data_IF_837866813229
#
_entry.id   IF_837866813229
#
_cell.length_a   1.000
_cell.length_b   1.000
_cell.length_c   1.000
_cell.angle_alpha   90.00
_cell.angle_beta   90.00
_cell.angle_gamma   90.00
#
_symmetry.space_group_name_H-M   'P 1'
#
loop_
_entity.id
_entity.type
_entity.pdbx_description
1 polymer ?
#
# COMPACT_ATOMS: atom_id res chain seq x y z
N UNK A 1 4.27 -17.10 -4.62
CA UNK A 1 4.13 -18.86 -5.73
C UNK A 1 4.81 -18.20 -6.45
N UNK A 2 4.62 -17.43 -7.19
CA UNK A 2 5.61 -16.68 -8.32
C UNK A 2 7.34 -17.13 -8.30
N UNK A 3 7.95 -16.27 -7.09
CA UNK A 3 9.23 -16.30 -6.75
C UNK A 3 9.65 -18.01 -6.27
N UNK A 4 8.56 -19.31 -6.09
CA UNK A 4 9.09 -20.18 -5.90
C UNK A 4 9.49 -20.78 -7.19
N UNK A 5 8.25 -20.76 -7.80
CA UNK A 5 8.35 -21.49 -9.47
C UNK A 5 9.62 -21.31 -10.08
N UNK A 6 9.81 -19.18 -10.46
CA UNK A 6 10.73 -19.34 -10.92
C UNK A 6 12.88 -19.91 -10.17
N UNK A 7 12.26 -19.85 -8.78
CA UNK A 7 13.89 -20.78 -8.49
C UNK A 7 13.81 -21.96 -8.74
N UNK A 8 12.46 -22.85 -8.91
CA UNK A 8 12.50 -24.11 -9.17
C UNK A 8 12.76 -24.39 -10.80
N UNK A 9 12.64 -23.42 -11.37
CA UNK A 9 13.07 -23.52 -12.84
C UNK A 9 14.28 -23.11 -13.14
N UNK A 10 15.34 -22.11 -12.20
CA UNK A 10 16.63 -21.68 -12.72
C UNK A 10 17.48 -23.05 -11.82
N UNK A 11 17.02 -23.43 -11.05
CA UNK A 11 17.81 -24.15 -9.99
C UNK A 11 17.11 -25.48 -9.75
N UNK A 12 17.85 -26.65 -10.58
CA UNK A 12 17.38 -27.91 -10.17
C UNK A 12 17.48 -28.63 -8.71
N UNK A 13 16.35 -29.29 -8.23
CA UNK A 13 16.47 -29.63 -6.98
C UNK A 13 16.36 -28.74 -5.77
N UNK A 14 16.92 -27.39 -5.93
CA UNK A 14 16.42 -26.62 -5.12
C UNK A 14 15.64 -26.68 -4.05
N UNK A 15 16.32 -26.80 -2.30
CA UNK A 15 15.62 -27.21 -1.13
C UNK A 15 14.34 -25.73 -0.79
N UNK A 16 13.21 -26.32 -0.04
CA UNK A 16 12.53 -25.24 0.21
C UNK A 16 12.68 -24.12 1.46
N UNK A 17 14.27 -24.92 2.01
CA UNK A 17 14.79 -23.82 3.00
C UNK A 17 15.62 -23.03 2.48
N UNK A 18 16.02 -23.22 1.28
CA UNK A 18 17.16 -22.07 -0.06
C UNK A 18 16.23 -21.26 -0.45
N UNK A 19 14.92 -21.69 -0.53
CA UNK A 19 14.20 -20.60 -1.57
C UNK A 19 13.65 -20.11 -0.40
N UNK A 20 13.10 -20.35 0.99
CA UNK A 20 12.49 -19.07 1.63
C UNK A 20 13.63 -18.07 2.20
N UNK A 21 15.05 -18.78 2.25
CA UNK A 21 16.37 -17.72 2.44
C UNK A 21 16.22 -16.81 1.55
N UNK A 22 16.40 -17.24 0.10
CA UNK A 22 16.63 -16.44 -0.88
C UNK A 22 15.17 -15.14 -1.18
N UNK A 23 14.21 -15.40 -0.69
CA UNK A 23 13.02 -14.71 -0.90
C UNK A 23 13.06 -13.58 0.30
N UNK A 24 13.61 -14.30 1.64
CA UNK A 24 13.94 -12.95 2.75
C UNK A 24 14.86 -12.16 2.29
N UNK A 25 15.85 -12.82 1.51
CA UNK A 25 17.38 -11.64 1.45
C UNK A 25 16.95 -10.75 0.18
N UNK A 26 15.95 -11.32 -0.92
CA UNK A 26 15.72 -10.70 -2.07
C UNK A 26 14.51 -10.31 -2.02
N UNK A 27 13.12 -10.19 -1.41
CA UNK A 27 12.39 -9.71 -1.46
C UNK A 27 11.55 -9.41 0.36
N UNK A 28 12.26 -9.95 1.47
CA UNK A 28 12.08 -9.43 2.82
C UNK A 28 11.94 -7.82 2.99
N UNK A 29 13.30 -7.21 2.22
CA UNK A 29 12.79 -5.62 2.83
C UNK A 29 12.09 -4.91 2.38
N UNK A 30 11.93 -5.79 1.08
CA UNK A 30 10.44 -4.61 0.36
C UNK A 30 9.26 -4.57 0.58
N UNK A 31 8.80 -5.64 2.04
CA UNK A 31 7.43 -6.07 2.13
C UNK A 31 7.15 -4.70 3.70
N UNK A 32 7.96 -4.39 4.21
CA UNK A 32 7.90 -3.23 5.30
C UNK A 32 6.69 -2.52 5.31
N UNK A 33 6.23 -2.23 4.02
CA UNK A 33 5.27 -0.58 3.97
C UNK A 33 4.13 -1.50 3.65
N UNK A 34 3.83 -2.64 2.65
CA UNK A 34 2.77 -3.76 2.91
C UNK A 34 2.23 -4.34 4.17
N UNK A 35 3.28 -4.89 4.88
CA UNK A 35 2.98 -5.30 6.38
C UNK A 35 1.95 -4.30 7.10
N UNK A 36 2.32 -3.27 6.74
CA UNK A 36 1.91 -1.70 7.78
C UNK A 36 0.59 -1.53 7.15
N UNK A 37 0.08 -1.78 5.82
CA UNK A 37 -0.93 -1.03 5.16
C UNK A 37 -1.65 -2.08 5.02
N UNK A 38 -1.24 -3.30 4.04
CA UNK A 38 -1.91 -4.32 3.61
C UNK A 38 -2.50 -4.45 2.83
N UNK A 39 -2.94 -5.36 1.75
CA UNK A 39 -2.94 -5.64 0.28
C UNK A 39 -4.11 -3.75 -0.15
N UNK A 40 -3.13 -3.46 -1.41
CA UNK A 40 -3.77 -2.49 -2.02
C UNK A 40 -4.09 -3.24 -3.96
N UNK A 41 -3.71 -4.16 -3.82
CA UNK A 41 -3.71 -4.64 -5.30
C UNK A 41 -2.58 -4.36 -6.12
N UNK A 42 -2.44 -4.30 -7.33
CA UNK A 42 -1.90 -3.71 -8.50
C UNK A 42 -1.19 -2.68 -7.67
N UNK A 43 -1.21 -1.82 -7.34
CA UNK A 43 -0.58 -0.41 -6.32
C UNK A 43 0.46 -0.99 -4.95
N UNK A 44 0.25 -2.42 -4.21
CA UNK A 44 1.10 -2.91 -3.85
C UNK A 44 2.88 -3.01 -3.84
N UNK A 45 2.72 -2.92 -5.80
CA UNK A 45 3.92 -2.85 -6.27
C UNK A 45 4.87 -1.87 -5.90
N UNK A 46 4.02 -0.40 -5.87
CA UNK A 46 4.92 0.82 -5.76
C UNK A 46 5.20 0.75 -4.50
N UNK A 47 4.42 0.10 -3.26
CA UNK A 47 4.50 0.25 -1.80
C UNK A 47 5.67 -0.82 -1.47
N UNK A 48 5.57 -1.94 -2.18
CA UNK A 48 6.93 -2.68 -1.83
C UNK A 48 8.27 -2.09 -2.84
N UNK A 49 8.24 -1.23 -3.79
CA UNK A 49 9.79 -0.52 -4.69
C UNK A 49 10.14 0.73 -3.32
N UNK A 50 9.44 1.32 -2.70
CA UNK A 50 9.52 2.15 -1.64
C UNK A 50 9.99 1.42 -0.20
N UNK A 51 9.26 0.61 -0.03
CA UNK A 51 9.96 -0.32 1.03
C UNK A 51 11.62 -1.24 0.79
N UNK A 52 11.85 -1.75 -0.50
CA UNK A 52 13.34 -1.77 -0.79
C UNK A 52 14.20 -0.66 -0.77
N UNK A 53 13.52 0.68 -0.98
CA UNK A 53 14.72 1.80 -1.28
C UNK A 53 14.47 2.49 -0.21
N UNK A 54 13.65 1.79 0.70
CA UNK A 54 14.24 2.48 2.54
C UNK A 54 14.82 1.36 3.41
N UNK A 55 14.47 0.31 3.04
CA UNK A 55 15.30 -0.92 4.04
C UNK A 55 16.86 -1.13 3.03
N UNK A 56 16.93 -0.97 2.16
CA UNK A 56 17.89 -2.06 1.68
C UNK A 56 18.93 -1.12 1.05
N UNK A 57 20.10 -1.20 2.07
CA UNK A 57 21.13 0.01 1.79
C UNK A 57 22.34 -0.41 0.57
N UNK A 58 22.20 -1.73 0.40
CA UNK A 58 22.49 -2.39 -0.68
C UNK A 58 22.38 -1.61 -2.22
N UNK A 59 20.80 -1.09 -2.36
CA UNK A 59 20.44 -0.87 -3.60
C UNK A 59 20.75 0.57 -3.79
N UNK A 60 21.64 0.34 -4.87
CA UNK A 60 22.01 1.78 -5.42
C UNK A 60 21.75 2.23 -7.06
N UNK A 61 22.19 3.58 -7.28
CA UNK A 61 21.72 4.09 -8.27
C UNK A 61 22.76 3.38 -9.45
N UNK A 62 21.70 2.43 -11.15
CA UNK A 62 22.37 1.66 -11.79
C UNK A 62 21.75 0.37 -11.90
N UNK A 63 21.57 -0.16 -10.15
CA UNK A 63 21.08 -1.53 -10.03
C UNK A 63 19.48 -1.77 -10.72
N UNK A 64 19.38 -3.12 -11.12
CA UNK A 64 17.97 -3.34 -11.96
C UNK A 64 17.39 -4.18 -10.95
N UNK A 65 16.08 -3.92 -10.75
CA UNK A 65 15.10 -3.88 -9.75
C UNK A 65 13.97 -4.91 -10.76
N UNK A 66 13.78 -6.45 -10.20
CA UNK A 66 12.80 -7.33 -11.14
C UNK A 66 11.63 -6.89 -10.42
N UNK A 67 10.21 -6.25 -10.95
CA UNK A 67 9.06 -6.07 -10.50
C UNK A 67 8.18 -7.24 -11.26
N UNK A 68 7.50 -7.67 -9.95
CA UNK A 68 6.30 -8.92 -10.41
C UNK A 68 4.93 -8.25 -9.67
N UNK A 69 4.23 -8.02 -10.63
CA UNK A 69 2.95 -7.36 -10.63
C UNK A 69 1.36 -8.00 -10.88
N UNK A 70 0.95 -8.67 -9.41
CA UNK A 70 -0.59 -9.50 -10.05
C UNK A 70 -1.33 -9.00 -9.44
N UNK A 71 -2.78 -8.96 -10.24
CA UNK A 71 -4.35 -7.82 -9.91
C UNK A 71 -4.90 -9.30 -10.52
N UNK A 72 -6.45 -8.41 -9.92
CA UNK A 72 -7.47 -9.17 -10.14
C UNK A 72 -7.96 -9.55 -11.60
N UNK A 73 -8.79 -10.35 -12.10
CA UNK A 73 -8.77 -10.87 -13.85
C UNK A 73 -7.99 -12.14 -13.73
N UNK A 74 -7.34 -12.52 -12.80
CA UNK A 74 -5.46 -13.29 -13.80
C UNK A 74 -4.63 -12.59 -14.30
N UNK A 75 -4.27 -11.16 -14.71
CA UNK A 75 -3.63 -10.82 -15.25
C UNK A 75 -2.02 -10.60 -14.39
N UNK A 76 -1.34 -10.63 -14.58
CA UNK A 76 0.13 -10.61 -13.94
C UNK A 76 1.42 -9.98 -14.92
N UNK A 77 2.35 -9.29 -14.56
CA UNK A 77 3.18 -8.74 -15.37
C UNK A 77 4.23 -8.79 -14.82
N UNK A 78 5.84 -9.23 -15.22
CA UNK A 78 7.07 -8.80 -14.75
C UNK A 78 7.90 -7.78 -15.92
N UNK A 79 8.17 -7.13 -15.01
CA UNK A 79 9.31 -6.05 -15.57
C UNK A 79 10.54 -6.05 -14.81
N UNK A 80 11.17 -5.00 -15.48
CA UNK A 80 12.53 -4.55 -14.31
C UNK A 80 12.69 -2.87 -14.46
N UNK A 81 12.83 -2.07 -13.54
CA UNK A 81 13.53 -0.60 -13.50
C UNK A 81 14.54 -0.73 -12.85
N UNK A 82 15.30 0.15 -13.83
CA UNK A 82 16.89 0.89 -12.61
C UNK A 82 16.48 1.69 -12.14
N UNK A 83 17.30 1.66 -11.10
CA UNK A 83 17.42 2.77 -9.56
C UNK A 83 17.82 3.56 -10.24
N UNK A 84 17.55 5.07 -10.65
CA UNK A 84 18.42 6.23 -10.36
C UNK A 84 18.90 7.09 -9.62
N UNK A 85 19.50 8.15 -9.52
CA UNK A 85 20.51 8.77 -8.64
C UNK A 85 19.36 9.03 -8.14
N UNK A 86 19.37 9.68 -6.93
CA UNK A 86 18.46 10.39 -5.96
C UNK A 86 16.90 9.82 -5.66
N UNK A 87 16.79 8.69 -6.13
CA UNK A 87 15.42 7.86 -5.65
C UNK A 87 15.10 7.15 -4.59
N UNK A 88 16.23 6.95 -3.82
CA UNK A 88 16.42 6.62 -2.31
C UNK A 88 16.03 8.24 -1.47
N UNK A 89 16.47 9.20 -1.58
CA UNK A 89 16.33 10.57 -1.05
C UNK A 89 14.84 11.10 -1.45
N UNK A 90 14.64 11.09 -2.42
CA UNK A 90 13.02 11.30 -2.96
C UNK A 90 12.29 10.39 -2.29
N UNK A 91 12.00 8.74 -1.93
CA UNK A 91 11.68 8.35 -1.00
C UNK A 91 11.70 8.62 0.19
N UNK A 92 12.57 9.08 0.86
CA UNK A 92 12.64 9.35 2.25
C UNK A 92 12.52 10.89 2.59
N UNK A 93 12.27 11.51 1.82
CA UNK A 93 11.43 12.69 1.38
C UNK A 93 9.76 12.74 1.26
N UNK A 94 9.86 11.71 1.36
CA UNK A 94 7.93 11.09 1.33
C UNK A 94 7.82 11.46 2.34
N UNK A 95 8.28 10.61 3.48
CA UNK A 95 8.46 10.46 5.20
C UNK A 95 7.39 9.57 5.34
N UNK A 96 6.80 8.78 4.55
CA UNK A 96 5.96 7.53 4.83
C UNK A 96 5.76 7.18 6.12
N UNK A 97 7.12 6.55 7.25
CA UNK A 97 7.21 6.33 8.13
C UNK A 97 6.49 7.25 9.63
N UNK A 98 6.60 8.44 9.00
CA UNK A 98 5.71 9.95 9.76
C UNK A 98 4.30 8.99 9.61
N UNK A 99 3.76 9.14 8.27
CA UNK A 99 2.39 9.04 7.87
C UNK A 99 1.94 7.75 8.31
N UNK A 100 2.86 6.72 8.49
CA UNK A 100 2.06 5.75 9.07
C UNK A 100 2.02 5.84 10.52
N UNK A 101 2.87 6.37 11.23
CA UNK A 101 3.26 6.27 12.59
C UNK A 101 1.67 7.55 13.20
N UNK A 102 1.63 8.56 12.50
CA UNK A 102 0.13 9.25 12.59
C UNK A 102 -0.98 8.89 12.57
N UNK A 103 -1.31 7.60 12.06
CA UNK A 103 -2.24 7.33 11.79
C UNK A 103 -2.75 6.66 13.67
N UNK A 104 -4.34 7.04 13.27
CA UNK A 104 -5.15 6.85 14.61
C UNK A 104 -5.42 5.42 14.62
N UNK A 105 -5.42 5.16 15.78
CA UNK A 105 -5.49 3.61 16.65
C UNK A 105 -7.13 3.54 16.43
N UNK A 106 -7.89 2.67 16.09
CA UNK A 106 -9.25 2.85 16.26
C UNK A 106 -9.33 1.69 17.59
N UNK A 107 -10.51 2.17 18.53
CA UNK A 107 -10.82 0.86 19.23
C UNK A 107 -11.76 -0.42 18.82
N UNK A 108 -11.98 -1.06 19.42
CA UNK A 108 -13.47 -2.21 18.36
C UNK A 108 -14.45 -1.59 18.17
N UNK A 109 -14.90 -0.68 19.30
CA UNK A 109 -16.45 -0.05 19.40
C UNK A 109 -16.03 0.88 17.88
N UNK A 110 -15.53 1.77 18.18
CA UNK A 110 -14.78 2.79 16.92
C UNK A 110 -14.93 2.10 15.80
N UNK A 111 -14.15 1.08 15.01
CA UNK A 111 -14.07 0.15 14.38
C UNK A 111 -15.55 -0.85 13.40
N UNK A 112 -16.13 -0.84 14.83
CA UNK A 112 -17.97 -1.91 14.04
C UNK A 112 -18.51 -0.75 14.14
N UNK A 113 -18.64 0.63 14.67
CA UNK A 113 -19.91 1.64 14.29
C UNK A 113 -19.38 2.06 12.94
N UNK A 114 -17.50 2.28 12.69
CA UNK A 114 -17.53 3.05 11.21
C UNK A 114 -17.82 2.16 10.02
N UNK A 115 -17.52 0.76 10.39
CA UNK A 115 -17.68 -0.91 9.42
C UNK A 115 -19.89 -0.53 9.09
N UNK A 116 -20.63 -0.25 10.45
CA UNK A 116 -21.75 -0.24 10.21
C UNK A 116 -22.53 1.00 9.50
N UNK A 117 -21.34 2.45 9.13
CA UNK A 117 -21.97 2.98 8.48
C UNK A 117 -21.44 2.81 7.22
N UNK A 118 -20.60 2.38 7.08
CA UNK A 118 -19.62 2.03 5.70
C UNK A 118 -20.64 1.18 5.24
N UNK A 119 -21.41 0.41 5.68
CA UNK A 119 -22.29 -0.89 5.21
C UNK A 119 -23.55 -0.37 5.16
N UNK A 120 -23.80 0.46 5.38
CA UNK A 120 -25.29 1.45 5.61
C UNK A 120 -25.43 2.65 4.34
N UNK A 121 -24.53 2.60 3.80
CA UNK A 121 -24.31 2.99 2.01
C UNK A 121 -23.72 2.31 1.12
N UNK A 122 -23.94 1.10 1.07
CA UNK A 122 -23.29 0.31 0.30
C UNK A 122 -23.94 -0.24 -1.10
N UNK A 123 -25.29 0.11 -0.56
CA UNK A 123 -26.24 0.16 -1.57
C UNK A 123 -27.59 1.60 -1.77
N UNK A 124 -26.76 2.51 -1.65
CA UNK A 124 -27.67 3.96 -1.57
C UNK A 124 -26.78 4.23 -3.27
N UNK A 125 -27.79 5.11 -3.49
CA UNK A 125 -27.18 5.80 -4.98
C UNK A 125 -26.49 6.87 -5.00
N UNK A 126 -27.58 7.99 -3.67
CA UNK A 126 -27.39 8.98 -3.09
C UNK A 126 -27.33 8.93 -1.40
N UNK A 127 -26.13 9.87 -1.22
CA UNK A 127 -26.19 10.33 0.37
C UNK A 127 -25.04 10.88 0.86
N UNK A 128 -25.01 11.28 1.56
CA UNK A 128 -23.92 12.39 2.58
C UNK A 128 -23.04 11.51 3.60
N UNK A 129 -21.42 11.84 3.46
CA UNK A 129 -21.24 11.53 4.10
C UNK A 129 -20.89 11.96 5.94
N UNK A 130 -21.09 11.82 6.63
CA UNK A 130 -21.76 12.11 8.09
C UNK A 130 -19.79 12.54 8.55
N UNK A 131 -19.32 13.87 8.59
CA UNK A 131 -18.44 13.95 8.64
C UNK A 131 -18.00 14.43 10.52
N UNK A 132 -18.89 14.80 11.29
CA UNK A 132 -18.88 14.59 12.51
C UNK A 132 -18.54 13.51 13.48
N UNK A 133 -18.80 12.63 12.55
CA UNK A 133 -18.38 11.09 13.23
C UNK A 133 -17.31 10.73 12.57
N UNK A 134 -16.03 9.84 13.37
CA UNK A 134 -16.06 10.40 14.70
C UNK A 134 -15.84 11.93 15.40
N UNK A 135 -16.79 12.40 16.27
CA UNK A 135 -16.29 13.69 16.44
C UNK A 135 -14.79 14.47 17.03
N UNK A 136 -15.02 15.45 15.76
CA UNK A 136 -13.46 15.81 15.98
C UNK A 136 -12.50 15.38 15.04
N UNK A 137 -12.64 14.45 14.34
CA UNK A 137 -11.74 13.41 13.31
C UNK A 137 -11.68 14.54 12.17
N UNK A 138 -12.36 15.05 11.65
CA UNK A 138 -12.47 15.56 10.70
C UNK A 138 -11.45 16.78 10.88
N UNK A 139 -11.78 17.69 11.84
CA UNK A 139 -10.95 19.04 12.33
C UNK A 139 -9.52 18.39 12.38
N UNK A 140 -9.24 17.14 13.20
CA UNK A 140 -7.56 17.06 13.68
C UNK A 140 -6.78 16.56 12.25
N UNK A 141 -7.73 15.73 11.77
CA UNK A 141 -6.84 14.83 10.53
C UNK A 141 -6.94 15.45 9.16
N UNK A 142 -7.96 15.96 8.77
CA UNK A 142 -7.96 16.33 7.81
C UNK A 142 -8.52 17.65 7.26
N UNK A 143 -8.99 18.57 8.49
CA UNK A 143 -9.34 20.00 8.14
C UNK A 143 -8.17 20.83 7.54
N UNK A 144 -7.81 21.90 6.38
CA UNK A 144 -6.96 22.67 5.66
C UNK A 144 -5.80 22.00 5.67
N UNK A 145 -5.54 20.27 5.32
CA UNK A 145 -4.05 19.63 5.22
C UNK A 145 -4.31 19.55 3.75
N UNK A 146 -4.71 19.88 2.96
CA UNK A 146 -4.95 19.52 1.35
C UNK A 146 -5.35 18.01 1.10
N UNK A 147 -6.03 17.65 1.79
CA UNK A 147 -6.23 16.09 1.85
C UNK A 147 -7.52 15.91 0.41
N UNK A 148 -8.15 14.79 -0.45
CA UNK A 148 -9.48 14.77 -0.97
C UNK A 148 -10.11 14.06 0.00
N UNK A 149 -11.15 14.82 0.34
CA UNK A 149 -11.61 13.87 1.43
C UNK A 149 -13.27 13.35 0.31
N UNK A 150 -13.97 12.44 0.89
CA UNK A 150 -14.88 11.87 0.53
C UNK A 150 -16.11 12.46 0.80
N UNK A 151 -17.18 13.01 0.16
CA UNK A 151 -18.34 13.95 1.14
C UNK A 151 -19.58 12.94 0.21
N UNK A 152 -19.79 11.82 -0.04
CA UNK A 152 -20.80 11.41 -0.31
C UNK A 152 -20.64 10.73 -1.82
N UNK A 153 -22.46 10.27 -2.14
CA UNK A 153 -22.40 10.37 -4.06
C UNK A 153 -24.16 10.41 -4.31
N UNK A 154 -24.29 11.26 -5.47
CA UNK A 154 -25.38 11.20 -5.97
C UNK A 154 -25.66 10.32 -7.01
N UNK A 155 -26.45 9.71 -7.71
CA UNK A 155 -26.93 9.11 -8.28
C UNK A 155 -25.52 8.26 -9.03
N UNK A 156 -24.92 7.50 -7.75
CA UNK A 156 -23.93 6.51 -8.20
C UNK A 156 -22.39 7.59 -8.42
N UNK A 157 -22.36 8.66 -8.57
CA UNK A 157 -21.48 9.48 -8.74
C UNK A 157 -21.09 10.00 -7.49
N UNK A 158 -19.64 9.84 -7.19
CA UNK A 158 -18.84 9.68 -5.62
C UNK A 158 -18.26 11.44 -6.12
N UNK A 159 -18.64 11.89 -4.65
CA UNK A 159 -18.38 13.48 -4.59
C UNK A 159 -16.93 13.39 -3.18
N UNK A 160 -16.47 14.38 -4.08
CA UNK A 160 -14.87 14.93 -3.15
C UNK A 160 -15.18 16.08 -3.15
N UNK A 161 -14.36 16.28 -2.22
CA UNK A 161 -13.84 17.80 -1.87
C UNK A 161 -12.26 18.10 -1.13
N UNK A 162 -11.65 19.07 -1.06
CA UNK A 162 -10.73 19.64 -0.33
C UNK A 162 -10.73 19.81 0.75
N UNK A 163 -10.14 19.24 1.57
CA UNK A 163 -10.08 19.67 3.19
C UNK A 163 -9.21 20.81 3.89
#
# INVERSE_FOLDING_TARGET
>A
MAHTHMLKDMYEGIKKKEIAAHFEERVGKSLKIPKAVGNTYSSTVYTCLMGLLLEDEEVKPGDRIGIFSYGSGSCAEFYSATVLPGAREYIQSIGIDAHLNARYELDIEEFDTLSRMRSSHADKTTFDTDMEYPKGWYDKYYKGKKLLTFRGAKDWIRKYEWS
#
